data_IF_890290127346
#
_entry.id   IF_890290127346
#
_cell.length_a   1.000
_cell.length_b   1.000
_cell.length_c   1.000
_cell.angle_alpha   90.00
_cell.angle_beta   90.00
_cell.angle_gamma   90.00
#
_symmetry.space_group_name_H-M   'P 1'
#
loop_
_entity.id
_entity.type
_entity.pdbx_description
1 polymer ?
#
# COMPACT_ATOMS: atom_id res chain seq x y z
N UNK A 1 -8.31 14.09 37.24
CA UNK A 1 -7.05 14.62 36.43
C UNK A 1 -7.37 14.87 35.27
N UNK A 2 -6.38 15.60 34.36
CA UNK A 2 -6.36 16.00 33.31
C UNK A 2 -5.24 15.06 32.47
N UNK A 3 -5.30 14.40 31.49
CA UNK A 3 -4.04 13.89 30.12
C UNK A 3 -4.35 14.49 29.27
N UNK A 4 -2.85 14.79 28.64
CA UNK A 4 -2.73 15.51 27.30
C UNK A 4 -1.93 14.84 26.58
N UNK A 5 -2.79 14.27 25.41
CA UNK A 5 -1.91 13.48 24.29
C UNK A 5 -1.52 14.40 23.07
N UNK A 6 -0.62 14.81 22.11
CA UNK A 6 0.03 15.24 21.34
C UNK A 6 0.72 14.07 20.17
N UNK A 7 0.81 14.48 18.82
CA UNK A 7 1.80 13.61 18.36
C UNK A 7 1.92 14.60 17.08
N UNK A 8 3.41 14.16 16.78
CA UNK A 8 3.91 14.79 16.05
C UNK A 8 4.79 13.44 14.92
N UNK A 9 5.55 14.08 13.76
CA UNK A 9 6.18 13.81 12.70
C UNK A 9 7.25 13.99 13.51
N UNK A 10 7.68 15.13 13.51
CA UNK A 10 9.27 15.77 13.88
C UNK A 10 9.16 16.06 15.22
N UNK A 11 10.20 14.95 15.87
CA UNK A 11 10.52 14.72 17.39
C UNK A 11 11.49 15.92 17.53
N UNK A 12 12.64 15.98 16.49
CA UNK A 12 13.64 16.80 16.24
C UNK A 12 13.85 18.40 16.39
N UNK A 13 13.04 18.47 15.56
CA UNK A 13 12.41 20.35 15.68
C UNK A 13 11.39 20.81 17.03
N UNK A 14 11.15 19.70 18.17
CA UNK A 14 10.49 19.68 19.11
C UNK A 14 11.28 21.11 20.52
N UNK A 15 10.57 21.70 20.86
CA UNK A 15 10.97 22.90 21.36
C UNK A 15 11.10 22.23 23.24
N UNK A 16 12.79 21.82 23.09
CA UNK A 16 13.11 21.08 24.33
C UNK A 16 12.29 21.30 26.04
N UNK A 17 11.97 22.44 25.93
CA UNK A 17 10.80 22.79 26.72
C UNK A 17 9.82 21.85 26.97
N UNK A 18 9.05 21.42 25.88
CA UNK A 18 8.19 20.60 25.90
C UNK A 18 8.17 19.20 26.63
N UNK A 19 8.99 18.99 26.12
CA UNK A 19 9.71 17.64 26.64
C UNK A 19 10.15 17.32 27.99
N UNK A 20 10.35 18.76 28.49
CA UNK A 20 10.98 18.06 30.40
C UNK A 20 9.95 17.42 31.00
N UNK A 21 10.31 17.01 32.47
CA UNK A 21 9.31 16.48 33.28
C UNK A 21 8.20 17.16 33.67
N UNK A 22 6.90 16.56 33.71
CA UNK A 22 5.85 17.55 34.21
C UNK A 22 5.22 18.02 32.96
N UNK A 23 5.57 18.03 31.61
CA UNK A 23 4.89 18.26 30.44
C UNK A 23 4.24 16.70 29.63
N UNK A 24 4.92 16.88 28.94
CA UNK A 24 5.09 15.78 27.81
C UNK A 24 6.88 14.83 28.26
N UNK A 25 6.07 14.58 29.38
CA UNK A 25 7.23 13.39 29.91
C UNK A 25 7.42 12.74 29.57
N UNK A 26 6.33 11.01 28.82
CA UNK A 26 6.19 10.25 28.28
C UNK A 26 5.89 10.52 26.49
N UNK A 27 7.25 9.69 25.73
CA UNK A 27 7.34 9.80 24.38
C UNK A 27 6.73 8.44 24.13
N UNK A 28 6.26 8.18 23.43
CA UNK A 28 5.79 6.84 22.49
C UNK A 28 6.01 6.98 20.68
N UNK A 29 7.38 6.19 20.38
CA UNK A 29 7.32 6.33 18.96
C UNK A 29 6.60 5.07 18.56
N UNK A 30 5.52 5.58 17.64
CA UNK A 30 4.59 4.61 16.67
C UNK A 30 5.60 4.56 15.09
N UNK A 31 6.24 3.37 15.08
CA UNK A 31 6.42 2.85 13.58
C UNK A 31 5.47 2.58 12.63
N UNK A 32 5.60 2.23 11.22
CA UNK A 32 5.50 1.44 10.85
C UNK A 32 4.96 0.23 10.73
N UNK A 33 4.39 -0.64 10.61
CA UNK A 33 3.56 -2.14 11.50
C UNK A 33 4.70 -3.13 10.54
N UNK A 34 5.24 -3.60 11.29
CA UNK A 34 5.85 -5.04 10.09
C UNK A 34 5.03 -6.03 9.56
N UNK A 35 5.14 -7.53 9.41
CA UNK A 35 4.31 -8.51 8.32
C UNK A 35 3.00 -8.52 9.11
N UNK A 36 3.42 -9.08 10.11
CA UNK A 36 2.03 -9.48 11.50
C UNK A 36 1.15 -7.80 11.85
N UNK A 37 1.82 -7.01 12.16
CA UNK A 37 1.08 -5.82 12.31
C UNK A 37 0.16 -5.51 11.05
N UNK A 38 0.53 -5.44 9.98
CA UNK A 38 -0.39 -5.07 8.64
C UNK A 38 -1.28 -6.55 8.70
N UNK A 39 -0.87 -7.67 8.82
CA UNK A 39 -2.03 -8.86 9.00
C UNK A 39 -3.19 -8.50 9.65
N UNK A 40 -3.17 -7.56 11.39
CA UNK A 40 -3.95 -7.63 12.10
C UNK A 40 -4.59 -6.33 11.50
N UNK A 41 -3.63 -5.02 10.90
CA UNK A 41 -4.56 -3.58 10.40
C UNK A 41 -5.56 -4.52 9.37
N UNK A 42 -4.93 -5.33 8.45
CA UNK A 42 -6.33 -5.91 7.78
C UNK A 42 -7.53 -6.20 7.68
N UNK A 43 -7.54 -7.17 8.67
CA UNK A 43 -8.11 -8.03 9.28
C UNK A 43 -9.38 -7.14 10.08
N UNK A 44 -8.77 -5.48 10.64
CA UNK A 44 -9.28 -4.94 11.20
C UNK A 44 -10.52 -3.94 10.47
N UNK A 45 -9.68 -3.61 8.81
CA UNK A 45 -10.44 -2.99 8.05
C UNK A 45 -11.06 -3.82 7.27
N UNK A 46 -10.80 -5.33 7.14
CA UNK A 46 -11.92 -5.97 6.38
C UNK A 46 -13.15 -6.45 6.98
N UNK A 47 -13.50 -6.27 8.46
CA UNK A 47 -14.48 -6.91 9.15
C UNK A 47 -16.21 -6.01 8.81
N UNK A 48 -15.96 -4.52 8.10
CA UNK A 48 -16.72 -3.90 7.93
C UNK A 48 -17.52 -3.91 6.03
N UNK A 49 -16.50 -4.54 5.39
CA UNK A 49 -16.52 -5.15 4.27
C UNK A 49 -17.48 -6.74 4.00
N UNK A 50 -18.23 -6.65 2.95
CA UNK A 50 -18.80 -8.29 2.44
C UNK A 50 -17.59 -8.79 2.19
N UNK A 51 -16.85 -9.90 1.99
CA UNK A 51 -16.44 -10.80 1.29
C UNK A 51 -16.51 -11.75 1.00
N UNK A 52 -15.77 -12.17 -0.22
CA UNK A 52 -16.23 -13.55 -1.17
C UNK A 52 -15.04 -14.63 -0.23
N UNK A 53 -14.52 -14.36 0.22
CA UNK A 53 -13.20 -15.12 0.70
C UNK A 53 -13.11 -15.03 2.65
N UNK A 54 -12.01 -15.79 2.82
CA UNK A 54 -12.23 -15.51 4.97
C UNK A 54 -11.20 -14.46 5.14
N UNK A 55 -11.55 -13.61 5.69
CA UNK A 55 -10.53 -12.10 6.55
C UNK A 55 -9.50 -12.71 6.30
N UNK A 56 -9.12 -13.97 6.88
CA UNK A 56 -7.71 -14.35 7.65
C UNK A 56 -6.64 -14.77 5.90
N UNK A 57 -7.60 -15.11 5.28
CA UNK A 57 -7.08 -15.54 3.92
C UNK A 57 -6.16 -14.10 3.44
N UNK A 58 -6.94 -13.41 3.11
CA UNK A 58 -7.03 -12.22 2.36
C UNK A 58 -6.17 -11.33 2.86
N UNK A 59 -6.24 -11.05 4.57
CA UNK A 59 -5.20 -10.39 4.95
C UNK A 59 -3.51 -10.49 5.33
N UNK A 60 -3.82 -11.99 5.13
CA UNK A 60 -2.13 -13.06 4.99
C UNK A 60 -1.98 -12.90 3.38
N UNK A 61 -2.35 -12.86 2.43
CA UNK A 61 -1.72 -12.33 1.12
C UNK A 61 -1.63 -10.97 0.99
N UNK A 62 -2.48 -10.38 1.28
CA UNK A 62 -2.19 -8.47 0.85
C UNK A 62 -0.89 -8.16 2.06
N UNK A 63 -0.85 -8.44 3.34
CA UNK A 63 0.12 -8.09 3.81
C UNK A 63 1.44 -8.27 3.72
N UNK A 64 1.99 -9.48 2.78
CA UNK A 64 3.13 -9.92 2.47
C UNK A 64 3.36 -9.26 0.57
N UNK A 65 1.92 -8.29 0.34
CA UNK A 65 2.32 -7.45 -0.97
C UNK A 65 2.51 -6.08 -0.69
N UNK A 66 2.21 -5.76 0.95
CA UNK A 66 2.28 -4.24 0.68
C UNK A 66 3.97 -3.84 2.25
N UNK A 67 4.95 -4.50 1.80
CA UNK A 67 5.78 -4.10 2.49
C UNK A 67 6.00 -2.69 2.75
N UNK A 68 6.01 -1.64 3.77
CA UNK A 68 6.43 -0.63 4.30
C UNK A 68 5.25 0.68 3.91
N UNK A 69 3.88 -0.49 4.09
CA UNK A 69 2.32 0.24 4.11
C UNK A 69 2.39 0.82 5.68
N UNK A 70 2.03 2.01 5.69
CA UNK A 70 1.41 2.13 7.27
C UNK A 70 -0.18 1.98 7.29
N UNK A 71 -0.70 2.11 8.14
CA UNK A 71 -1.93 1.48 8.60
C UNK A 71 -3.06 2.67 7.82
N UNK A 72 -2.74 3.56 7.00
CA UNK A 72 -3.55 4.88 6.30
C UNK A 72 -3.56 4.21 4.96
N UNK A 73 -2.47 3.42 4.63
CA UNK A 73 -2.27 2.59 3.18
C UNK A 73 -3.52 1.61 3.15
N UNK A 74 -2.92 0.96 3.61
CA UNK A 74 -3.89 -0.36 4.18
C UNK A 74 -5.63 -0.31 4.23
N UNK A 75 -5.91 0.68 4.63
CA UNK A 75 -7.45 1.25 4.89
C UNK A 75 -7.77 1.43 3.72
N UNK A 76 -7.22 2.27 2.82
CA UNK A 76 -7.27 2.97 1.72
C UNK A 76 -7.03 1.86 0.90
N UNK A 77 -6.16 1.15 0.58
CA UNK A 77 -6.67 -0.08 -0.43
C UNK A 77 -7.80 -0.90 0.18
N UNK A 78 -8.10 -0.90 1.17
CA UNK A 78 -9.91 -2.01 1.65
C UNK A 78 -10.83 -1.01 1.46
N UNK A 79 -10.89 0.27 1.52
CA UNK A 79 -11.89 1.12 0.73
C UNK A 79 -11.94 1.04 -1.13
N UNK A 80 -10.85 1.37 -2.00
CA UNK A 80 -10.89 1.59 -3.36
C UNK A 80 -11.08 -0.09 -3.45
N UNK A 81 -11.03 -1.22 -3.03
CA UNK A 81 -11.19 -2.33 -3.09
C UNK A 81 -12.71 -2.37 -2.85
N UNK A 82 -13.49 -2.22 -2.22
CA UNK A 82 -14.91 -1.76 -1.93
C UNK A 82 -15.41 -0.94 -3.25
N UNK A 83 -14.75 -0.09 -3.73
CA UNK A 83 -15.15 1.18 -4.76
C UNK A 83 -14.91 0.32 -5.65
N UNK A 84 -14.06 -0.94 -5.92
CA UNK A 84 -13.50 -1.63 -7.56
C UNK A 84 -14.38 -2.68 -7.16
N UNK A 85 -14.92 -3.30 -6.10
CA UNK A 85 -16.62 -4.12 -6.51
C UNK A 85 -17.76 -3.32 -6.37
N UNK A 86 -17.81 -2.62 -5.84
CA UNK A 86 -19.54 -1.74 -6.33
C UNK A 86 -19.28 -1.06 -7.84
N UNK A 87 -18.30 -0.87 -8.50
CA UNK A 87 -17.87 -0.94 -10.15
C UNK A 87 -18.41 -1.63 -10.66
N UNK A 88 -18.18 -2.97 -10.68
CA UNK A 88 -18.80 -4.38 -11.63
C UNK A 88 -20.20 -4.72 -10.95
N UNK A 89 -21.02 -4.11 -10.03
CA UNK A 89 -22.23 -4.16 -8.85
C UNK A 89 -22.28 -5.78 -8.39
N UNK A 90 -21.12 -6.16 -7.84
CA UNK A 90 -20.83 -7.07 -7.25
C UNK A 90 -21.72 -6.95 -5.57
N UNK A 91 -22.02 -8.25 -4.99
CA UNK A 91 -22.64 -8.61 -4.20
C UNK A 91 -21.63 -8.52 -2.88
N UNK A 92 -20.40 -8.88 -3.04
CA UNK A 92 -19.26 -9.05 -2.43
C UNK A 92 -18.25 -8.49 -3.15
N UNK A 93 -17.13 -8.37 -1.84
CA UNK A 93 -15.55 -8.09 -2.54
C UNK A 93 -14.65 -8.92 -2.78
N UNK A 94 -14.03 -9.63 -3.78
CA UNK A 94 -12.95 -10.18 -3.70
C UNK A 94 -11.97 -9.95 -4.39
N UNK A 95 -11.35 -10.76 -3.95
CA UNK A 95 -9.17 -10.84 -3.90
C UNK A 95 -8.90 -10.11 -5.40
N UNK A 96 -9.68 -10.03 -6.00
CA UNK A 96 -9.70 -9.37 -7.50
C UNK A 96 -9.54 -8.17 -7.35
N UNK A 97 -10.09 -7.84 -6.76
CA UNK A 97 -10.90 -6.01 -6.21
C UNK A 97 -9.65 -5.53 -5.54
N UNK A 98 -9.35 -6.30 -4.28
CA UNK A 98 -7.78 -5.86 -3.64
C UNK A 98 -6.55 -6.08 -4.88
N UNK A 99 -6.57 -6.90 -5.36
CA UNK A 99 -5.16 -6.88 -6.33
C UNK A 99 -5.14 -5.11 -6.94
N UNK A 100 -6.20 -4.79 -7.92
CA UNK A 100 -6.32 -4.07 -8.56
C UNK A 100 -6.37 -2.68 -7.29
N UNK A 101 -6.92 -2.45 -6.22
CA UNK A 101 -6.39 -1.43 -5.69
C UNK A 101 -5.37 -1.38 -4.94
N UNK A 102 -4.35 -2.65 -4.92
CA UNK A 102 -3.48 -2.35 -4.49
C UNK A 102 -2.26 -1.58 -5.78
N UNK A 103 -2.92 -2.10 -6.71
CA UNK A 103 -2.34 -1.89 -7.96
C UNK A 103 -2.27 -0.12 -8.31
N UNK A 104 -3.78 0.35 -7.79
CA UNK A 104 -3.80 1.93 -7.87
C UNK A 104 -3.35 2.35 -7.19
N UNK A 105 -2.77 2.06 -6.00
CA UNK A 105 -2.53 2.78 -4.99
C UNK A 105 -1.28 3.04 -4.95
N UNK A 106 -0.20 1.61 -5.46
CA UNK A 106 1.27 1.56 -5.49
C UNK A 106 1.55 2.66 -6.53
N UNK A 107 0.95 2.34 -8.26
CA UNK A 107 1.29 2.61 -9.44
C UNK A 107 0.32 4.17 -9.87
N UNK A 108 -0.35 4.48 -9.28
CA UNK A 108 -1.16 5.27 -9.26
C UNK A 108 -2.85 5.12 -10.97
N UNK A 109 -3.21 6.12 -11.15
CA UNK A 109 -4.50 5.72 -12.15
C UNK A 109 -3.88 5.07 -13.27
N UNK A 110 -4.51 4.14 -13.70
CA UNK A 110 -4.03 3.78 -15.45
C UNK A 110 -4.56 4.82 -16.33
N UNK A 111 -3.82 4.70 -17.44
CA UNK A 111 -4.05 6.15 -18.27
C UNK A 111 -4.30 5.48 -19.81
N UNK A 112 -5.09 6.23 -20.15
CA UNK A 112 -5.84 5.85 -21.36
C UNK A 112 -5.03 6.19 -22.54
N UNK A 113 -3.90 6.75 -21.99
CA UNK A 113 -2.72 7.04 -23.62
C UNK A 113 -2.97 6.07 -24.37
N UNK A 114 -3.01 5.79 -26.07
CA UNK A 114 -3.06 5.22 -26.83
C UNK A 114 -1.57 4.99 -27.08
N UNK A 115 -0.90 4.11 -27.39
CA UNK A 115 0.60 4.02 -27.53
C UNK A 115 0.83 3.38 -29.11
N UNK A 116 1.61 3.78 -29.79
CA UNK A 116 1.79 2.83 -31.24
C UNK A 116 2.20 1.71 -30.89
N UNK A 117 2.64 0.92 -31.44
CA UNK A 117 3.49 -0.78 -31.36
C UNK A 117 4.63 -0.16 -31.68
N UNK A 118 5.33 0.64 -31.85
CA UNK A 118 6.82 0.72 -31.88
C UNK A 118 6.93 1.41 -30.27
N UNK A 119 6.27 1.93 -30.04
CA UNK A 119 5.73 2.56 -28.53
C UNK A 119 6.04 1.63 -27.23
N UNK A 120 5.12 0.68 -27.38
CA UNK A 120 5.10 -0.54 -27.21
C UNK A 120 6.10 -1.40 -27.21
N UNK A 121 6.49 -1.78 -27.71
CA UNK A 121 7.70 -2.04 -27.84
C UNK A 121 8.82 -1.85 -27.68
N UNK A 122 9.27 -0.52 -27.26
CA UNK A 122 10.12 0.43 -26.35
C UNK A 122 9.90 0.30 -25.02
N UNK A 123 8.70 0.30 -24.61
CA UNK A 123 8.49 -0.15 -23.06
C UNK A 123 9.20 -1.15 -23.04
N UNK A 124 8.05 -2.21 -23.62
CA UNK A 124 8.52 -3.78 -23.15
C UNK A 124 9.79 -4.10 -23.13
N UNK A 125 10.86 -3.65 -23.53
CA UNK A 125 12.34 -3.35 -23.64
C UNK A 125 12.78 -3.38 -22.27
N UNK A 126 12.27 -1.88 -22.16
CA UNK A 126 12.69 -1.35 -20.88
C UNK A 126 12.10 -2.27 -19.67
N UNK A 127 10.78 -2.25 -19.23
CA UNK A 127 10.61 -2.92 -18.39
C UNK A 127 11.35 -4.66 -18.35
N UNK A 128 11.41 -4.88 -19.73
CA UNK A 128 12.14 -6.66 -19.16
C UNK A 128 13.12 -6.46 -19.17
N UNK A 129 14.14 -4.99 -19.23
CA UNK A 129 15.30 -5.10 -18.48
C UNK A 129 15.26 -4.82 -17.03
N UNK A 130 14.43 -4.01 -16.35
CA UNK A 130 13.94 -4.25 -15.32
C UNK A 130 14.07 -5.62 -14.74
N UNK A 131 12.84 -6.33 -15.07
CA UNK A 131 12.79 -7.60 -14.83
C UNK A 131 13.61 -8.56 -14.89
N UNK A 132 14.43 -8.84 -15.78
CA UNK A 132 15.64 -9.32 -16.62
C UNK A 132 16.60 -9.56 -15.52
N UNK A 133 17.13 -8.18 -15.10
CA UNK A 133 18.19 -7.37 -13.99
C UNK A 133 17.39 -7.68 -12.64
N UNK A 134 16.61 -7.31 -11.87
CA UNK A 134 16.09 -7.81 -10.85
C UNK A 134 15.69 -9.60 -10.89
N UNK A 135 15.47 -9.93 -11.50
CA UNK A 135 15.59 -11.74 -11.84
C UNK A 135 16.70 -12.13 -11.25
N UNK A 136 18.60 -11.41 -11.87
CA UNK A 136 19.11 -12.32 -11.49
C UNK A 136 20.75 -11.67 -10.86
N UNK A 137 20.01 -10.66 -10.16
CA UNK A 137 20.67 -9.84 -9.37
C UNK A 137 20.20 -10.67 -7.76
N UNK A 138 21.31 -11.13 -7.03
CA UNK A 138 20.75 -11.97 -5.76
C UNK A 138 20.62 -10.92 -4.55
N UNK A 139 21.08 -9.46 -4.31
CA UNK A 139 20.47 -8.66 -3.59
C UNK A 139 19.53 -7.09 -3.99
N UNK A 140 18.83 -8.16 -5.26
CA UNK A 140 17.76 -7.02 -5.26
C UNK A 140 16.61 -6.92 -4.97
N UNK A 141 16.11 -6.31 -4.81
CA UNK A 141 14.07 -6.51 -4.87
C UNK A 141 13.74 -7.41 -5.25
N UNK A 142 12.79 -8.14 -4.44
CA UNK A 142 11.69 -9.43 -5.16
C UNK A 142 10.87 -8.75 -6.21
N UNK A 143 10.77 -8.89 -7.39
CA UNK A 143 9.96 -8.49 -8.26
C UNK A 143 8.63 -9.32 -7.82
N UNK A 144 7.54 -8.32 -7.89
CA UNK A 144 6.17 -8.84 -7.97
C UNK A 144 5.31 -8.84 -8.68
N UNK A 145 5.22 -7.43 -10.29
CA UNK A 145 4.46 -7.44 -11.11
C UNK A 145 5.27 -6.26 -12.01
N UNK A 146 5.33 -6.25 -13.14
CA UNK A 146 6.20 -5.89 -14.12
C UNK A 146 4.66 -5.87 -15.09
N UNK A 147 4.55 -4.40 -15.94
CA UNK A 147 3.54 -4.20 -16.71
C UNK A 147 4.25 -3.15 -17.78
N UNK A 148 3.49 -3.20 -18.84
CA UNK A 148 3.83 -1.97 -19.96
C UNK A 148 2.82 -0.92 -20.18
N UNK A 149 1.58 -1.19 -18.84
CA UNK A 149 0.26 -0.23 -18.95
C UNK A 149 0.59 0.60 -18.70
N UNK A 150 0.42 1.86 -19.40
CA UNK A 150 0.35 2.92 -18.95
C UNK A 150 -0.20 4.04 -17.51
N UNK A 151 0.56 4.56 -16.77
CA UNK A 151 -0.35 4.93 -15.49
C UNK A 151 0.20 6.66 -15.31
N UNK A 152 -0.83 7.13 -14.38
CA UNK A 152 -0.66 8.90 -14.27
C UNK A 152 0.55 9.19 -13.45
N UNK A 153 0.98 8.37 -12.80
CA UNK A 153 2.07 8.70 -12.16
C UNK A 153 3.36 8.06 -12.73
N UNK A 154 4.10 8.54 -13.82
CA UNK A 154 5.10 7.61 -14.70
C UNK A 154 6.42 7.65 -13.62
N UNK A 155 6.22 6.58 -13.05
CA UNK A 155 7.79 5.62 -13.09
C UNK A 155 7.63 5.03 -14.18
N UNK A 156 8.70 5.36 -15.59
CA UNK A 156 9.15 4.81 -16.28
C UNK A 156 10.88 4.77 -15.79
#
# INVERSE_FOLDING_TARGET
GVVVLAGTNRVDILDQALTRPGRFDRQITVDKPDLQGRREIFAVHLKGLTLEDEIEDIAGRLAGLTPGFAGADIANICNEAAIVAARREADAVALKDFEKATDRVVGGLESNKIMSKEELSIVAHHEAGHAVAGWFLEHADPLLKVTIIPRSSGAL
#
